data_IF_314554336246
#
_entry.id   IF_314554336246
#
_cell.length_a   1.000
_cell.length_b   1.000
_cell.length_c   1.000
_cell.angle_alpha   90.00
_cell.angle_beta   90.00
_cell.angle_gamma   90.00
#
_symmetry.space_group_name_H-M   'P 1'
#
loop_
_entity.id
_entity.type
_entity.pdbx_description
1 polymer ?
#
# COMPACT_ATOMS: atom_id res chain seq x y z
N UNK A 1 13.98 -13.05 33.77
CA UNK A 1 14.43 -11.79 33.41
C UNK A 1 12.99 -11.00 33.02
N UNK A 2 12.55 -9.95 34.02
CA UNK A 2 11.21 -9.28 34.18
C UNK A 2 10.98 -8.79 32.05
N UNK A 3 10.16 -9.12 31.80
CA UNK A 3 9.95 -8.47 30.61
C UNK A 3 9.39 -7.27 30.71
N UNK A 4 9.77 -6.39 29.98
CA UNK A 4 8.93 -4.65 30.25
C UNK A 4 8.11 -4.47 29.01
N UNK A 5 6.75 -4.92 29.47
CA UNK A 5 5.43 -4.94 28.49
C UNK A 5 5.67 -3.70 28.01
N UNK A 6 5.90 -3.66 26.73
CA UNK A 6 5.45 -2.09 25.78
C UNK A 6 4.13 -1.83 24.91
N UNK A 7 3.69 -0.92 24.58
CA UNK A 7 2.79 -0.66 24.29
C UNK A 7 2.16 0.56 22.95
N UNK A 8 1.59 0.23 22.17
CA UNK A 8 1.42 1.13 21.29
C UNK A 8 -0.27 1.74 21.24
N UNK A 9 -0.27 2.86 20.51
CA UNK A 9 -1.99 3.56 20.73
C UNK A 9 -2.08 4.19 19.81
N UNK A 10 -3.21 4.25 18.18
CA UNK A 10 -3.54 5.43 17.38
C UNK A 10 -4.54 5.63 17.37
N UNK A 11 -5.45 6.76 16.68
CA UNK A 11 -6.64 7.11 16.11
C UNK A 11 -6.82 7.03 14.94
N UNK A 12 -8.21 6.62 14.49
CA UNK A 12 -8.11 6.72 13.20
C UNK A 12 -10.26 7.42 12.65
N UNK A 13 -10.12 7.73 11.56
CA UNK A 13 -11.40 8.12 11.19
C UNK A 13 -12.26 6.89 10.55
N UNK A 14 -13.42 7.39 10.75
CA UNK A 14 -14.09 6.14 10.01
C UNK A 14 -13.70 5.74 8.65
N UNK A 15 -13.14 4.70 8.40
CA UNK A 15 -12.62 4.47 6.68
C UNK A 15 -14.13 4.53 5.46
N UNK A 16 -14.79 4.18 6.57
CA UNK A 16 -16.14 4.15 4.77
C UNK A 16 -16.22 5.55 4.72
N UNK A 17 -16.37 6.59 5.28
CA UNK A 17 -16.60 7.96 4.96
C UNK A 17 -15.30 8.32 3.46
N UNK A 18 -14.31 7.87 4.50
CA UNK A 18 -13.26 8.09 3.23
C UNK A 18 -13.48 7.61 1.86
N UNK A 19 -13.96 6.11 1.67
CA UNK A 19 -13.89 4.94 0.86
C UNK A 19 -15.05 5.83 -0.03
N UNK A 20 -16.68 6.47 0.92
CA UNK A 20 -17.31 6.75 -0.04
C UNK A 20 -16.77 8.43 -0.61
N UNK A 21 -16.49 9.17 -0.23
CA UNK A 21 -15.38 10.48 -0.88
C UNK A 21 -14.88 10.12 -2.17
N UNK A 22 -14.17 9.05 -2.42
CA UNK A 22 -13.55 8.24 -3.18
C UNK A 22 -13.99 8.09 -4.69
N UNK A 23 -15.30 7.73 -4.12
CA UNK A 23 -16.61 7.35 -5.70
C UNK A 23 -16.76 8.30 -6.20
N UNK A 24 -16.91 9.45 -5.65
CA UNK A 24 -16.89 11.08 -6.41
C UNK A 24 -15.80 12.02 -7.03
N UNK A 25 -14.41 10.94 -7.00
CA UNK A 25 -13.50 11.82 -7.56
C UNK A 25 -12.51 10.80 -8.61
N UNK A 26 -11.57 11.22 -9.59
CA UNK A 26 -10.56 9.98 -10.54
C UNK A 26 -9.45 9.53 -8.80
N UNK A 27 -8.98 8.64 -8.90
CA UNK A 27 -8.32 7.63 -8.04
C UNK A 27 -7.01 8.91 -8.29
N UNK A 28 -6.64 9.54 -8.79
CA UNK A 28 -5.60 10.25 -9.13
C UNK A 28 -5.54 11.32 -7.79
N UNK A 29 -7.20 11.81 -7.81
CA UNK A 29 -6.91 13.01 -7.07
C UNK A 29 -7.38 12.96 -5.43
N UNK A 30 -8.26 11.35 -5.83
CA UNK A 30 -8.34 10.78 -4.16
C UNK A 30 -6.79 10.48 -3.56
N UNK A 31 -5.92 10.07 -4.15
CA UNK A 31 -4.74 9.78 -3.32
C UNK A 31 -3.65 10.83 -3.08
N UNK A 32 -4.06 12.19 -4.07
CA UNK A 32 -3.37 13.46 -4.08
C UNK A 32 -3.89 14.05 -2.47
N UNK A 33 -5.46 13.88 -2.69
CA UNK A 33 -6.07 14.46 -1.06
C UNK A 33 -5.18 13.39 -0.10
N UNK A 34 -5.11 12.52 0.07
CA UNK A 34 -4.27 11.93 0.92
C UNK A 34 -2.75 11.90 1.47
N UNK A 35 -2.33 12.36 -0.20
CA UNK A 35 -0.65 12.46 0.05
C UNK A 35 -0.76 14.14 0.66
N UNK A 36 -1.62 15.02 0.52
CA UNK A 36 -1.56 16.18 1.30
C UNK A 36 -2.57 16.20 2.84
N UNK A 37 -2.71 14.82 3.19
CA UNK A 37 -3.90 15.14 4.30
C UNK A 37 -4.69 15.57 4.55
N UNK A 38 -5.51 16.08 3.22
CA UNK A 38 -6.65 16.65 2.83
C UNK A 38 -7.76 15.43 2.96
N UNK A 39 -7.37 14.43 2.47
CA UNK A 39 -8.20 13.20 2.86
C UNK A 39 -7.42 11.93 4.06
N UNK A 40 -8.32 11.73 4.98
CA UNK A 40 -7.32 10.62 5.99
C UNK A 40 -7.00 9.42 5.41
N UNK A 41 -5.65 8.89 6.24
CA UNK A 41 -5.21 7.95 5.07
C UNK A 41 -6.29 6.48 5.94
N UNK A 42 -5.83 5.87 5.43
CA UNK A 42 -6.45 4.12 5.58
C UNK A 42 -6.13 3.74 6.79
N UNK A 43 -7.00 3.11 8.23
CA UNK A 43 -6.28 2.94 9.01
C UNK A 43 -5.12 2.09 8.98
N UNK A 44 -4.96 0.93 8.33
CA UNK A 44 -3.62 0.28 7.76
C UNK A 44 -2.22 0.39 7.76
N UNK A 45 -2.32 2.33 7.23
CA UNK A 45 -1.04 2.41 7.04
C UNK A 45 -0.67 3.11 8.39
N UNK A 46 -1.91 3.83 9.17
CA UNK A 46 -1.17 3.94 10.74
C UNK A 46 -0.40 2.33 11.64
N UNK A 47 -1.48 1.41 11.70
CA UNK A 47 -1.19 0.24 12.18
C UNK A 47 0.01 -0.14 11.36
N UNK A 48 0.45 0.15 10.48
CA UNK A 48 1.48 -0.73 9.96
C UNK A 48 3.16 0.28 10.16
N UNK A 49 2.77 1.68 9.83
CA UNK A 49 3.70 2.32 10.33
C UNK A 49 4.42 3.18 8.27
N UNK A 50 3.45 2.64 7.67
CA UNK A 50 3.87 3.16 6.60
C UNK A 50 3.41 4.85 6.15
N UNK A 51 3.78 5.14 5.02
CA UNK A 51 3.11 7.09 4.34
C UNK A 51 3.34 6.63 3.15
N UNK A 52 2.34 7.84 2.51
CA UNK A 52 2.89 8.02 0.93
C UNK A 52 3.88 8.92 1.06
N UNK A 53 4.67 8.82 0.13
CA UNK A 53 6.07 9.17 -0.52
C UNK A 53 5.70 10.32 -1.49
N UNK A 54 5.34 9.57 -2.61
CA UNK A 54 4.67 10.23 -4.01
C UNK A 54 3.89 9.50 -4.89
N UNK A 55 3.16 10.49 -5.45
CA UNK A 55 2.34 10.05 -6.76
C UNK A 55 2.67 10.59 -7.96
N UNK A 56 2.67 9.50 -9.18
CA UNK A 56 2.87 9.70 -10.65
C UNK A 56 1.45 9.10 -11.21
N UNK A 57 0.83 8.70 -12.26
CA UNK A 57 0.39 8.61 -12.68
C UNK A 57 0.60 6.72 -12.84
N UNK A 58 -0.03 5.65 -12.26
CA UNK A 58 0.65 4.46 -13.08
C UNK A 58 1.90 4.06 -11.58
N UNK A 59 2.45 4.98 -11.12
CA UNK A 59 3.51 5.11 -9.98
C UNK A 59 3.30 5.64 -8.85
N UNK A 60 3.45 4.81 -7.69
CA UNK A 60 3.38 5.18 -6.20
C UNK A 60 4.15 4.92 -5.44
N UNK A 61 4.67 5.70 -4.63
CA UNK A 61 5.71 5.34 -3.22
C UNK A 61 5.57 5.76 -2.32
N UNK A 62 5.48 4.44 -1.05
CA UNK A 62 5.44 4.71 0.07
C UNK A 62 6.61 4.30 0.43
N UNK A 63 7.19 5.23 1.47
CA UNK A 63 8.10 5.14 2.91
C UNK A 63 7.54 4.44 3.90
N UNK A 64 7.80 3.04 3.95
CA UNK A 64 8.00 2.43 5.44
C UNK A 64 9.13 2.38 6.27
N UNK A 65 8.87 2.66 7.55
CA UNK A 65 9.86 2.46 9.00
C UNK A 65 9.62 1.26 9.35
N UNK A 66 10.52 0.43 9.31
CA UNK A 66 10.47 -1.14 10.05
C UNK A 66 10.67 -0.57 11.95
N UNK A 67 9.99 -1.42 12.55
CA UNK A 67 9.53 -1.35 13.89
C UNK A 67 9.60 -2.04 14.25
N UNK A 68 9.93 -2.42 15.60
CA UNK A 68 9.90 -3.68 16.79
C UNK A 68 8.81 -4.41 16.96
N UNK A 69 7.77 -3.74 16.28
CA UNK A 69 6.03 -4.44 16.80
C UNK A 69 5.87 -5.12 15.55
N UNK A 70 6.34 -4.58 14.39
CA UNK A 70 6.13 -5.55 12.78
C UNK A 70 7.23 -7.21 13.34
N UNK A 71 8.05 -6.99 13.80
CA UNK A 71 8.72 -8.25 13.70
C UNK A 71 7.94 -9.72 14.20
N UNK A 72 8.26 -10.41 13.23
CA UNK A 72 8.11 -12.25 13.37
C UNK A 72 9.10 -12.74 14.97
N UNK A 73 8.23 -14.24 14.96
CA UNK A 73 9.33 -14.72 16.08
C UNK A 73 10.64 -15.18 15.76
N UNK A 74 11.02 -14.96 14.79
CA UNK A 74 12.58 -15.28 14.42
C UNK A 74 13.40 -13.94 14.19
N UNK A 75 13.11 -12.78 14.53
CA UNK A 75 13.58 -11.44 14.42
C UNK A 75 14.24 -10.89 13.43
N UNK A 76 13.02 -10.53 12.42
CA UNK A 76 13.10 -10.19 11.26
C UNK A 76 11.55 -9.49 11.24
N UNK A 77 11.35 -8.34 10.21
CA UNK A 77 9.87 -8.21 9.99
C UNK A 77 9.01 -9.43 9.45
N UNK A 78 7.85 -9.22 10.02
CA UNK A 78 6.94 -10.11 9.43
C UNK A 78 6.85 -10.18 7.95
N UNK A 79 6.76 -11.40 7.27
CA UNK A 79 6.56 -11.03 5.86
C UNK A 79 4.95 -10.56 5.30
N UNK A 80 4.10 -10.58 6.49
CA UNK A 80 2.71 -10.39 5.83
C UNK A 80 2.57 -8.52 6.34
N UNK A 81 3.93 -8.15 6.41
CA UNK A 81 3.86 -6.52 7.07
C UNK A 81 4.13 -5.84 5.59
N UNK A 82 5.57 -6.35 5.31
CA UNK A 82 5.83 -6.18 3.61
C UNK A 82 5.23 -6.52 2.48
N UNK A 83 4.26 -7.38 2.80
CA UNK A 83 2.63 -7.75 1.80
C UNK A 83 2.53 -6.89 1.70
N UNK A 84 1.31 -6.56 2.96
CA UNK A 84 0.81 -5.17 2.84
C UNK A 84 1.17 -3.67 1.96
N UNK A 85 2.23 -3.62 2.69
CA UNK A 85 2.64 -2.36 2.28
C UNK A 85 3.20 -1.84 0.73
N UNK A 86 3.25 -3.43 0.25
CA UNK A 86 3.73 -4.14 -1.51
C UNK A 86 1.95 -3.81 -2.19
N UNK A 87 1.33 -4.12 -1.56
CA UNK A 87 -0.11 -4.73 -2.14
C UNK A 87 -0.73 -2.92 -2.03
N UNK A 88 -0.83 -2.62 -1.41
CA UNK A 88 -0.92 -0.85 -0.80
C UNK A 88 -0.14 0.34 -2.22
N UNK A 89 0.82 -0.17 -2.17
CA UNK A 89 1.69 0.71 -3.58
C UNK A 89 1.44 0.10 -5.02
N UNK A 90 1.00 -0.93 -4.94
CA UNK A 90 0.41 -1.59 -6.19
C UNK A 90 -0.98 -1.58 -6.64
N UNK A 91 -1.39 -1.31 -5.78
CA UNK A 91 -3.18 -0.90 -5.61
C UNK A 91 -3.41 0.78 -6.16
N UNK A 92 -2.77 1.27 -5.24
CA UNK A 92 -2.35 3.34 -5.40
C UNK A 92 -1.71 2.94 -7.09
N UNK A 93 -1.05 2.33 -6.97
CA UNK A 93 -0.27 2.61 -8.88
C UNK A 93 -1.50 1.98 -10.01
N UNK A 94 -1.98 1.09 -9.50
CA UNK A 94 -3.67 0.99 -10.57
C UNK A 94 -4.44 2.20 -10.57
N UNK A 95 -4.85 2.48 -8.91
CA UNK A 95 -6.05 3.87 -8.34
C UNK A 95 -5.85 4.75 -9.41
N UNK A 96 -4.30 5.42 -8.97
CA UNK A 96 -4.00 6.78 -9.95
C UNK A 96 -4.00 6.86 -11.60
N UNK A 97 -5.03 5.88 -12.31
CA UNK A 97 -4.98 5.79 -13.43
C UNK A 97 -6.63 5.19 -13.79
N UNK A 98 -7.41 5.34 -12.72
CA UNK A 98 -8.87 5.02 -12.56
C UNK A 98 -9.90 6.50 -12.99
N UNK A 99 -10.46 6.51 -14.04
CA UNK A 99 -11.69 7.70 -13.55
C UNK A 99 -12.19 6.75 -12.78
N UNK A 100 -13.10 8.44 -12.18
CA UNK A 100 -14.08 8.23 -11.29
C UNK A 100 -15.37 7.37 -12.02
N UNK A 101 -15.76 6.68 -10.58
CA UNK A 101 -16.75 5.54 -10.60
C UNK A 101 -16.24 4.06 -10.87
N UNK A 102 -14.68 3.81 -11.10
CA UNK A 102 -14.09 2.79 -11.82
C UNK A 102 -13.31 2.32 -10.27
N UNK A 103 -14.20 0.92 -9.50
CA UNK A 103 -13.43 0.33 -8.39
C UNK A 103 -12.25 -1.05 -9.50
N UNK A 104 -11.86 -1.28 -8.42
CA UNK A 104 -10.70 -2.50 -8.28
C UNK A 104 -10.87 -3.34 -7.02
N UNK A 105 -10.09 -4.31 -7.41
CA UNK A 105 -9.84 -5.72 -6.30
C UNK A 105 -8.75 -6.21 -6.34
N UNK A 106 -7.92 -6.90 -5.89
CA UNK A 106 -6.62 -7.64 -5.78
C UNK A 106 -7.45 -9.55 -6.08
N UNK A 107 -6.95 -9.91 -6.99
CA UNK A 107 -7.52 -11.37 -6.97
C UNK A 107 -6.65 -12.08 -6.50
N UNK A 108 -4.70 -11.47 -7.10
CA UNK A 108 -3.74 -12.57 -6.83
C UNK A 108 -2.85 -11.60 -6.31
N UNK A 109 -1.91 -11.98 -5.55
CA UNK A 109 -1.08 -11.35 -5.12
C UNK A 109 0.73 -12.56 -4.75
N UNK A 110 1.51 -11.79 -5.31
CA UNK A 110 2.70 -13.20 -5.11
C UNK A 110 3.81 -12.31 -5.00
N UNK A 111 4.57 -12.11 -3.83
CA UNK A 111 5.84 -11.87 -3.15
C UNK A 111 6.62 -12.68 -3.22
N UNK A 112 7.97 -12.61 -3.63
CA UNK A 112 9.36 -13.09 -3.34
C UNK A 112 10.21 -12.02 -2.55
N UNK A 113 10.39 -12.67 -1.30
CA UNK A 113 11.22 -12.18 -0.17
C UNK A 113 12.55 -12.54 -0.56
N UNK A 114 13.74 -11.36 -0.63
CA UNK A 114 14.99 -11.23 -0.61
C UNK A 114 15.77 -11.22 -0.03
N UNK A 115 15.40 -10.43 1.11
CA UNK A 115 16.38 -10.22 2.02
C UNK A 115 15.55 -9.61 3.22
N UNK A 116 16.44 -10.27 4.43
CA UNK A 116 15.34 -10.33 5.89
C UNK A 116 15.60 -8.64 5.95
N UNK A 117 14.47 -7.94 6.25
CA UNK A 117 13.72 -6.62 6.64
C UNK A 117 14.25 -6.70 8.34
N UNK A 118 14.99 -5.33 8.78
CA UNK A 118 14.63 -5.35 10.34
C UNK A 118 15.06 -4.13 10.63
N UNK A 119 15.15 -3.58 12.00
CA UNK A 119 15.70 -2.10 12.28
C UNK A 119 16.75 -1.39 11.93
N UNK A 120 17.73 -2.71 11.75
CA UNK A 120 18.98 -1.82 11.08
C UNK A 120 18.94 -1.86 9.17
N UNK A 121 17.56 -2.40 8.46
CA UNK A 121 17.54 -1.60 7.40
C UNK A 121 17.27 -0.07 7.41
N UNK A 122 17.22 0.58 8.22
CA UNK A 122 16.58 2.05 8.18
C UNK A 122 14.99 2.06 7.31
N UNK A 123 15.43 3.55 6.93
CA UNK A 123 14.04 3.88 6.28
C UNK A 123 13.37 3.06 4.99
N UNK A 124 12.35 1.89 4.45
CA UNK A 124 12.50 1.64 3.49
C UNK A 124 11.79 2.27 2.32
N UNK A 125 11.97 2.15 1.00
CA UNK A 125 11.13 2.86 -0.24
C UNK A 125 10.35 1.34 0.08
N UNK A 126 9.25 1.58 -0.42
CA UNK A 126 7.91 0.66 -1.66
C UNK A 126 7.72 1.58 -2.76
N UNK A 127 7.52 0.62 -3.75
CA UNK A 127 7.04 1.60 -5.41
C UNK A 127 6.45 0.38 -5.82
N UNK A 128 5.01 1.15 -6.35
CA UNK A 128 4.51 0.31 -7.07
C UNK A 128 4.47 0.79 -8.64
N UNK A 129 3.86 0.14 -9.90
CA UNK A 129 4.26 0.38 -11.02
C UNK A 129 3.15 -0.17 -11.53
N UNK A 130 2.58 0.47 -12.44
CA UNK A 130 1.30 -0.26 -13.46
C UNK A 130 1.87 -0.98 -14.32
N UNK A 131 1.88 -2.31 -14.97
CA UNK A 131 2.69 -2.65 -16.15
C UNK A 131 1.74 -3.05 -17.69
N UNK A 132 0.29 -3.29 -17.12
CA UNK A 132 -0.58 -3.05 -17.94
C UNK A 132 -1.98 -3.00 -17.44
N UNK A 133 -2.91 -2.45 -18.19
CA UNK A 133 -4.52 -2.12 -17.88
C UNK A 133 -5.43 -2.41 -18.59
N UNK A 134 -6.11 -3.86 -19.00
CA UNK A 134 -6.65 -4.37 -19.95
C UNK A 134 -8.52 -3.49 -19.70
N UNK A 135 -9.06 -4.12 -20.35
CA UNK A 135 -10.89 -4.21 -19.51
C UNK A 135 -11.59 -4.58 -18.40
N UNK A 136 -10.69 -5.47 -18.28
CA UNK A 136 -11.69 -6.46 -16.78
C UNK A 136 -10.24 -7.01 -15.87
N UNK A 137 -8.60 -6.70 -16.10
CA UNK A 137 -7.86 -6.84 -15.19
C UNK A 137 -7.13 -6.11 -15.63
N UNK A 138 -6.16 -5.49 -14.62
CA UNK A 138 -4.86 -5.09 -14.52
C UNK A 138 -3.52 -5.75 -13.89
N UNK A 139 -2.20 -5.49 -14.48
CA UNK A 139 -1.28 -6.60 -13.84
C UNK A 139 -0.37 -4.83 -13.34
N UNK A 140 -0.16 -5.10 -12.09
CA UNK A 140 0.85 -4.53 -11.22
C UNK A 140 1.97 -5.02 -11.02
N UNK A 141 3.02 -4.57 -10.72
CA UNK A 141 4.51 -4.78 -10.16
C UNK A 141 5.25 -4.04 -8.85
N UNK A 142 6.07 -4.15 -8.18
CA UNK A 142 6.22 -3.51 -6.71
C UNK A 142 7.58 -3.59 -6.16
N UNK A 143 8.35 -3.10 -5.81
CA UNK A 143 9.54 -3.20 -5.28
C UNK A 143 9.45 -2.79 -3.89
N UNK A 144 10.27 -3.44 -2.66
CA UNK A 144 11.11 -2.98 -1.51
C UNK A 144 12.61 -2.44 -1.46
N UNK A 145 12.68 -1.40 -1.38
CA UNK A 145 14.33 -0.92 -1.76
C UNK A 145 14.80 -0.21 -0.18
N UNK A 146 16.03 -0.73 0.31
CA UNK A 146 16.59 -0.02 1.54
C UNK A 146 16.82 1.69 0.43
N UNK A 147 17.62 2.96 1.56
CA UNK A 147 18.15 3.93 1.45
C UNK A 147 19.46 3.61 0.36
N UNK A 148 19.65 2.48 0.15
CA UNK A 148 20.82 2.61 -0.77
C UNK A 148 20.49 1.82 -2.14
N UNK A 149 19.32 1.85 -2.31
CA UNK A 149 18.63 1.10 -3.66
C UNK A 149 18.58 -0.33 -3.56
N UNK A 150 18.90 -1.00 -2.34
CA UNK A 150 19.27 -2.66 -2.72
C UNK A 150 17.92 -3.29 -2.28
N UNK A 151 17.98 -3.74 -3.43
CA UNK A 151 16.40 -4.75 -2.81
C UNK A 151 16.48 -5.38 -2.38
N UNK A 152 15.05 -5.81 -1.41
CA UNK A 152 14.50 -6.65 -0.28
C UNK A 152 13.53 -7.46 -0.26
N UNK A 153 11.73 -7.16 -1.53
CA UNK A 153 11.45 -7.88 -1.77
C UNK A 153 10.81 -7.00 -2.86
N UNK A 154 10.07 -7.91 -3.70
CA UNK A 154 9.65 -7.72 -4.96
C UNK A 154 8.28 -8.34 -5.22
N UNK A 155 7.51 -7.58 -5.73
CA UNK A 155 6.04 -8.17 -5.38
C UNK A 155 5.07 -8.09 -7.09
N UNK A 156 3.95 -8.77 -7.42
CA UNK A 156 3.06 -8.71 -8.54
C UNK A 156 1.83 -9.24 -7.82
N UNK A 157 0.78 -8.45 -8.49
CA UNK A 157 -0.65 -8.11 -8.57
C UNK A 157 -1.27 -8.25 -9.84
N UNK A 158 -2.46 -9.13 -10.00
CA UNK A 158 -3.35 -8.48 -10.74
C UNK A 158 -4.74 -8.41 -10.09
N UNK A 159 -5.34 -7.23 -10.44
CA UNK A 159 -6.49 -6.79 -9.70
C UNK A 159 -7.78 -6.51 -11.07
N UNK A 160 -8.48 -7.00 -10.23
CA UNK A 160 -9.85 -6.94 -11.58
C UNK A 160 -10.60 -5.42 -11.41
N UNK A 161 -11.19 -5.03 -12.35
CA UNK A 161 -11.82 -3.61 -12.72
C UNK A 161 -12.92 -3.59 -12.25
N UNK A 162 -13.42 -2.95 -11.29
CA UNK A 162 -15.10 -2.77 -11.21
C UNK A 162 -15.70 -1.85 -11.67
N UNK A 163 -17.01 -1.68 -12.58
CA UNK A 163 -17.57 -0.63 -13.13
C UNK A 163 -18.55 -0.71 -12.09
N UNK A 164 -19.24 0.80 -11.24
CA UNK A 164 -20.24 1.03 -10.33
C UNK A 164 -21.26 1.63 -10.92
N UNK A 165 -21.07 2.16 -11.96
CA UNK A 165 -22.29 2.37 -13.33
C UNK A 165 -23.64 1.29 -13.25
N UNK A 166 -22.98 -0.01 -13.69
CA UNK A 166 -23.57 -0.96 -13.87
C UNK A 166 -24.51 -1.65 -13.08
N UNK A 167 -24.50 -1.09 -11.34
CA UNK A 167 -25.12 -1.92 -10.37
C UNK A 167 -26.42 -1.40 -9.75
N UNK A 168 -27.38 -0.30 -10.82
CA UNK A 168 -28.43 0.33 -10.76
C UNK A 168 -29.37 -0.88 -11.16
N UNK A 169 -28.96 -1.67 -11.59
CA UNK A 169 -30.51 -2.57 -12.30
C UNK A 169 -31.10 -3.24 -11.27
#
# INVERSE_FOLDING_TARGET
>A
MSQTNRTRTYEWVNPLETGEKGKEMSGYDFLNGILKGEIPAPPIAATLDFRPLSLEEGKVAFEFQPQEFHYNPIGSIHGGVISTVLDTVMGCALHSRLPQGIAYTTLELKINFIKAVTLKSGTMKAEGRLIHAGKSTAFIEADLKDGEGRLYAHGTSTCMLLNFQNNQK
#
